data_IF_101898194361
#
_entry.id   IF_101898194361
#
_cell.length_a   1.000
_cell.length_b   1.000
_cell.length_c   1.000
_cell.angle_alpha   90.00
_cell.angle_beta   90.00
_cell.angle_gamma   90.00
#
_symmetry.space_group_name_H-M   'P 1'
#
loop_
_entity.id
_entity.type
_entity.pdbx_description
1 polymer ?
#
# COMPACT_ATOMS: atom_id res chain seq x y z
N UNK A 1 14.32 7.52 38.80
CA UNK A 1 14.78 8.70 38.84
C UNK A 1 15.94 9.29 37.72
N UNK A 2 15.15 10.36 36.48
CA UNK A 2 16.16 10.47 35.56
C UNK A 2 17.20 11.65 35.60
N UNK A 3 18.22 11.61 35.51
CA UNK A 3 19.72 12.34 35.86
C UNK A 3 19.84 13.10 34.32
N UNK A 4 20.08 14.30 34.27
CA UNK A 4 21.16 14.90 32.71
C UNK A 4 21.81 15.81 33.35
N UNK A 5 23.52 14.70 32.93
CA UNK A 5 24.50 15.57 33.10
C UNK A 5 25.43 16.17 31.77
N UNK A 6 25.19 17.52 32.09
CA UNK A 6 25.86 18.26 31.30
C UNK A 6 27.60 18.32 31.03
N UNK A 7 27.85 18.02 29.76
CA UNK A 7 29.59 18.25 29.40
C UNK A 7 29.55 17.45 28.46
N UNK A 8 31.29 17.56 28.23
CA UNK A 8 31.96 16.48 27.22
C UNK A 8 32.00 15.09 28.26
N UNK A 9 31.76 14.13 27.28
CA UNK A 9 31.31 12.60 27.75
C UNK A 9 32.78 12.04 28.24
N UNK A 10 33.81 12.52 27.42
CA UNK A 10 35.08 12.12 27.65
C UNK A 10 35.68 12.76 29.22
N UNK A 11 35.15 13.74 29.45
CA UNK A 11 35.58 14.09 30.63
C UNK A 11 34.56 13.94 31.92
N UNK A 12 32.74 14.44 32.03
CA UNK A 12 31.74 13.72 32.73
C UNK A 12 32.20 11.62 32.81
N UNK A 13 32.40 10.96 31.88
CA UNK A 13 33.12 9.80 32.10
C UNK A 13 34.05 9.61 32.96
N UNK A 14 35.41 10.24 32.85
CA UNK A 14 36.31 10.00 34.37
C UNK A 14 35.09 10.09 35.82
N UNK A 15 34.42 11.09 36.12
CA UNK A 15 33.88 11.10 37.69
C UNK A 15 33.13 9.92 37.83
N UNK A 16 32.11 9.28 36.91
CA UNK A 16 31.98 7.94 36.94
C UNK A 16 32.40 6.59 37.65
N UNK A 17 31.76 5.94 38.72
CA UNK A 17 32.96 5.04 39.33
C UNK A 17 33.11 4.11 38.06
N UNK A 18 33.99 2.80 38.48
CA UNK A 18 34.51 1.51 37.76
C UNK A 18 33.19 0.70 37.72
N UNK A 19 32.76 -0.03 36.66
CA UNK A 19 31.53 -1.31 36.56
C UNK A 19 30.75 -1.01 37.56
N UNK A 20 29.92 0.59 37.07
CA UNK A 20 28.60 0.97 37.41
C UNK A 20 26.83 1.01 36.68
N UNK A 21 27.58 1.02 35.48
CA UNK A 21 26.38 1.10 34.42
C UNK A 21 26.64 -0.18 33.66
N UNK A 22 24.98 -0.49 33.80
CA UNK A 22 24.70 -1.84 32.74
C UNK A 22 24.38 -1.88 31.49
N UNK A 23 24.23 -0.77 30.89
CA UNK A 23 23.73 -0.55 29.46
C UNK A 23 24.60 0.59 29.25
N UNK A 24 24.87 0.65 27.60
CA UNK A 24 25.23 1.91 27.69
C UNK A 24 24.56 1.67 25.87
N UNK A 25 23.99 2.89 25.78
CA UNK A 25 23.31 2.86 24.27
C UNK A 25 23.61 4.76 23.73
N UNK A 26 24.31 4.87 22.85
CA UNK A 26 25.37 5.65 22.69
C UNK A 26 25.16 5.98 20.71
N UNK A 27 24.57 7.35 20.30
CA UNK A 27 24.20 7.68 18.96
C UNK A 27 25.80 9.16 18.95
N UNK A 28 27.02 8.75 19.01
CA UNK A 28 28.20 9.28 18.44
C UNK A 28 28.09 9.92 17.36
N UNK A 29 28.88 11.64 17.10
CA UNK A 29 29.25 11.42 15.86
C UNK A 29 29.57 10.33 14.66
N UNK A 30 29.26 11.03 13.46
CA UNK A 30 29.81 10.19 12.62
C UNK A 30 30.71 9.94 11.33
N UNK A 31 31.01 11.13 12.21
CA UNK A 31 32.44 11.90 10.83
C UNK A 31 32.04 12.57 9.84
N UNK A 32 30.42 12.70 9.48
CA UNK A 32 29.40 13.07 8.38
C UNK A 32 30.03 14.98 7.78
N UNK A 33 30.54 15.35 8.89
CA UNK A 33 30.61 16.80 9.14
C UNK A 33 29.28 17.54 8.57
N UNK A 34 28.12 16.96 9.67
CA UNK A 34 26.72 17.69 9.64
C UNK A 34 26.63 19.28 9.96
N UNK A 35 26.28 19.19 9.26
CA UNK A 35 26.20 20.73 8.81
C UNK A 35 27.53 22.16 9.43
N UNK A 36 28.19 21.16 8.79
CA UNK A 36 29.49 21.77 9.42
C UNK A 36 30.04 22.48 10.79
N UNK A 37 28.92 21.33 11.43
CA UNK A 37 29.43 21.81 12.63
C UNK A 37 30.47 20.38 13.20
N UNK A 38 31.83 21.55 13.80
CA UNK A 38 32.83 20.77 14.62
C UNK A 38 32.98 19.70 15.19
N UNK A 39 31.64 18.97 15.96
CA UNK A 39 31.36 17.68 16.99
C UNK A 39 31.65 16.72 15.73
N UNK A 40 30.74 16.70 14.71
CA UNK A 40 30.56 15.84 13.81
C UNK A 40 32.08 15.72 12.23
N UNK A 41 32.97 16.09 12.85
CA UNK A 41 34.21 16.37 11.99
C UNK A 41 34.65 14.61 12.39
N UNK A 42 35.11 13.67 13.24
CA UNK A 42 35.98 13.01 14.10
C UNK A 42 35.04 11.55 14.33
N UNK A 43 35.42 10.10 14.33
CA UNK A 43 34.73 9.43 15.02
C UNK A 43 35.24 9.41 16.19
N UNK A 44 34.83 8.75 17.35
CA UNK A 44 34.81 8.14 18.72
C UNK A 44 35.96 7.55 19.02
N UNK A 45 36.97 8.24 19.37
CA UNK A 45 38.38 7.60 19.45
C UNK A 45 38.34 6.29 19.87
N UNK A 46 39.11 5.29 20.05
CA UNK A 46 39.55 3.66 20.66
C UNK A 46 39.80 3.96 22.39
N UNK A 47 39.79 6.03 22.77
CA UNK A 47 39.71 5.60 23.85
C UNK A 47 38.24 6.39 24.58
N UNK A 48 37.73 6.89 23.95
CA UNK A 48 36.39 7.50 24.39
C UNK A 48 35.84 5.93 24.84
N UNK A 49 35.92 4.49 23.73
CA UNK A 49 35.36 3.32 24.36
C UNK A 49 35.94 2.70 25.21
N UNK A 50 36.83 2.96 25.63
CA UNK A 50 37.98 2.28 26.89
C UNK A 50 37.27 3.05 27.91
N UNK A 51 36.99 4.37 28.10
CA UNK A 51 36.21 4.57 29.04
C UNK A 51 35.01 4.38 29.33
N UNK A 52 33.76 4.38 28.10
CA UNK A 52 32.56 3.44 28.32
C UNK A 52 33.22 1.98 28.74
N UNK A 53 33.74 1.36 29.02
CA UNK A 53 34.19 0.11 29.11
C UNK A 53 34.78 0.02 30.53
N UNK A 54 35.06 1.18 30.89
CA UNK A 54 35.66 1.56 32.06
C UNK A 54 34.48 1.02 32.95
N UNK A 55 33.37 2.12 32.72
CA UNK A 55 32.23 2.61 33.61
C UNK A 55 30.78 1.64 33.75
N UNK A 56 31.19 0.58 32.64
CA UNK A 56 30.23 -0.78 32.16
C UNK A 56 30.72 -1.78 33.18
N UNK A 57 29.27 -2.48 33.54
CA UNK A 57 29.67 -3.58 34.55
C UNK A 57 30.18 -4.92 33.68
N UNK A 58 30.52 -6.27 34.43
CA UNK A 58 30.77 -6.99 33.55
C UNK A 58 29.55 -8.04 32.78
N UNK A 59 29.64 -8.27 31.64
CA UNK A 59 28.06 -8.73 30.46
C UNK A 59 27.33 -7.69 30.33
N UNK A 60 27.95 -5.98 30.77
CA UNK A 60 26.81 -5.13 29.95
C UNK A 60 27.18 -4.90 28.69
N UNK A 61 25.84 -4.60 28.30
CA UNK A 61 25.73 -4.43 26.53
C UNK A 61 26.19 -3.11 26.55
N UNK A 62 26.61 -2.33 25.30
CA UNK A 62 26.71 -1.41 24.44
C UNK A 62 26.29 -1.36 23.29
N UNK A 63 25.35 -0.50 22.72
CA UNK A 63 24.61 -0.55 21.44
C UNK A 63 25.01 0.62 20.96
N UNK A 64 26.14 0.71 19.99
CA UNK A 64 26.42 1.70 19.60
C UNK A 64 25.55 2.36 17.99
N UNK A 65 25.25 3.08 17.48
CA UNK A 65 24.99 3.97 15.92
C UNK A 65 26.21 4.42 15.19
N UNK A 66 25.75 4.06 14.16
CA UNK A 66 27.07 4.64 13.12
C UNK A 66 26.34 4.99 11.55
N UNK A 67 27.01 5.66 11.10
CA UNK A 67 26.64 6.15 9.61
C UNK A 67 27.30 5.01 8.74
N UNK A 68 26.09 4.73 7.60
CA UNK A 68 26.63 3.58 6.79
C UNK A 68 28.00 3.91 6.16
N UNK A 69 28.33 4.85 6.15
CA UNK A 69 30.22 4.95 5.39
C UNK A 69 30.65 4.55 6.16
N UNK A 70 30.57 5.00 7.80
CA UNK A 70 31.98 4.76 8.73
C UNK A 70 31.67 3.91 9.94
N UNK A 71 30.53 3.39 9.64
CA UNK A 71 30.21 2.39 11.20
C UNK A 71 31.36 1.27 10.99
N UNK A 72 31.77 0.68 10.31
CA UNK A 72 32.75 -0.02 9.92
C UNK A 72 34.27 0.41 11.09
N UNK A 73 34.33 1.34 10.79
CA UNK A 73 35.62 2.06 11.49
C UNK A 73 35.12 2.41 12.73
N UNK A 74 34.03 2.96 13.51
CA UNK A 74 33.45 2.77 14.81
C UNK A 74 33.30 1.64 15.52
N UNK A 75 33.23 0.07 14.88
CA UNK A 75 33.21 -0.93 15.04
C UNK A 75 34.54 -1.33 15.54
N UNK A 76 35.48 -1.17 14.17
CA UNK A 76 36.99 -1.29 14.88
C UNK A 76 37.73 -0.45 16.10
N UNK A 77 37.28 0.14 16.34
CA UNK A 77 37.51 0.97 17.78
C UNK A 77 37.04 0.56 18.92
N UNK A 78 35.55 -0.05 19.16
CA UNK A 78 35.07 -0.82 19.86
C UNK A 78 35.75 -1.57 20.36
N UNK A 79 36.05 -2.53 19.48
CA UNK A 79 36.68 -3.94 19.32
C UNK A 79 38.48 -3.74 19.95
N UNK A 80 38.67 -2.48 19.32
CA UNK A 80 40.29 -2.26 20.39
C UNK A 80 40.28 -1.58 21.47
N UNK A 81 38.95 -1.12 21.82
CA UNK A 81 39.03 -0.91 23.22
C UNK A 81 38.66 -2.01 23.98
N UNK A 82 38.86 -3.20 23.59
CA UNK A 82 38.32 -4.44 24.22
C UNK A 82 36.69 -4.37 24.52
N UNK A 83 36.09 -4.37 23.64
CA UNK A 83 34.48 -5.11 23.64
C UNK A 83 34.86 -5.67 22.70
N UNK A 84 33.55 -7.00 22.77
CA UNK A 84 33.24 -8.15 22.05
C UNK A 84 31.98 -7.63 21.14
N UNK A 85 32.33 -7.37 19.88
CA UNK A 85 31.13 -7.11 18.83
C UNK A 85 30.40 -8.51 18.62
N UNK A 86 29.14 -8.32 19.37
CA UNK A 86 28.19 -9.67 18.85
C UNK A 86 27.38 -9.30 17.42
N UNK A 87 26.56 -8.30 17.84
CA UNK A 87 26.23 -8.37 16.46
C UNK A 87 26.00 -6.91 15.49
N UNK A 88 25.34 -7.22 14.73
CA UNK A 88 24.84 -5.79 13.43
C UNK A 88 23.69 -5.21 13.27
N UNK A 89 23.37 -4.49 13.88
CA UNK A 89 21.82 -4.41 13.62
C UNK A 89 21.78 -2.96 12.85
N UNK A 90 21.32 -3.14 11.44
CA UNK A 90 21.04 -2.62 10.47
C UNK A 90 19.93 -1.84 10.47
N UNK A 91 19.52 -0.36 10.07
CA UNK A 91 18.71 0.51 9.70
C UNK A 91 18.29 0.15 8.35
N UNK A 92 17.53 -0.51 8.02
CA UNK A 92 17.28 -0.74 6.41
C UNK A 92 15.47 -0.10 6.27
N UNK A 93 16.32 1.20 5.17
CA UNK A 93 14.91 1.91 4.43
C UNK A 93 14.00 0.99 3.58
N UNK A 94 12.70 1.18 3.99
CA UNK A 94 11.76 0.27 2.73
C UNK A 94 11.23 1.84 2.03
N UNK A 95 10.84 1.20 0.70
CA UNK A 95 10.27 2.61 -0.07
C UNK A 95 9.77 2.42 -0.75
N UNK A 96 8.99 3.18 -1.96
CA UNK A 96 8.31 3.28 -3.02
C UNK A 96 8.66 4.08 -3.80
N UNK A 97 8.33 3.89 -5.63
CA UNK A 97 8.62 4.65 -6.34
C UNK A 97 8.25 6.41 -6.69
N UNK A 98 8.92 7.11 -7.01
CA UNK A 98 8.49 8.45 -7.06
C UNK A 98 7.12 8.76 -7.90
N UNK A 99 6.39 8.08 -8.44
CA UNK A 99 4.61 8.54 -9.05
C UNK A 99 4.03 8.24 -7.60
N UNK A 100 4.46 7.57 -6.75
CA UNK A 100 3.32 6.77 -5.56
C UNK A 100 3.15 7.93 -5.41
N UNK A 101 1.53 8.03 -5.35
CA UNK A 101 0.59 9.01 -4.58
C UNK A 101 0.09 8.55 -3.35
N UNK A 102 -0.24 9.70 -2.00
CA UNK A 102 -0.60 8.89 -1.32
C UNK A 102 -1.99 10.11 -0.96
N UNK A 103 -2.63 9.42 -0.35
CA UNK A 103 -4.14 10.19 -0.15
C UNK A 103 -4.13 10.86 1.26
N UNK A 104 -4.57 12.03 0.93
CA UNK A 104 -4.95 13.31 2.28
C UNK A 104 -6.55 13.34 1.97
N UNK A 105 -6.64 14.09 3.18
CA UNK A 105 -7.48 15.24 3.24
C UNK A 105 -8.19 16.06 2.28
N UNK A 106 -7.06 16.27 1.46
CA UNK A 106 -7.50 17.39 0.19
C UNK A 106 -7.06 16.99 -1.16
N UNK A 107 -7.30 15.33 -1.13
CA UNK A 107 -7.09 14.07 -2.04
C UNK A 107 -6.10 13.35 -2.08
N UNK A 108 -5.40 13.08 -3.16
CA UNK A 108 -4.29 12.12 -3.77
C UNK A 108 -3.35 13.20 -4.04
N UNK A 109 -2.16 13.40 -3.37
CA UNK A 109 -0.95 13.85 -3.33
C UNK A 109 0.30 13.29 -3.69
N UNK A 110 1.03 13.62 -4.74
CA UNK A 110 2.14 12.55 -5.01
C UNK A 110 3.01 12.61 -3.68
N UNK A 111 3.99 11.69 -3.69
CA UNK A 111 5.05 11.59 -2.09
C UNK A 111 6.10 12.71 -2.51
N UNK A 112 6.18 13.36 -3.74
CA UNK A 112 7.37 14.03 -3.69
C UNK A 112 6.96 15.35 -2.92
N UNK A 113 5.44 16.26 -3.70
CA UNK A 113 4.76 17.22 -2.67
C UNK A 113 3.74 17.09 -1.24
N UNK A 114 4.28 15.51 -0.81
CA UNK A 114 3.60 15.48 0.65
C UNK A 114 4.96 16.29 2.01
N UNK A 115 4.54 17.29 2.86
CA UNK A 115 5.12 17.57 3.74
C UNK A 115 4.86 16.80 4.83
N UNK A 116 5.53 17.81 6.12
CA UNK A 116 5.44 17.25 7.57
C UNK A 116 4.20 18.06 7.88
N UNK A 117 3.40 19.06 7.66
CA UNK A 117 2.11 19.29 7.94
C UNK A 117 1.18 18.75 7.08
N UNK A 118 1.21 17.73 6.42
CA UNK A 118 -0.05 17.09 5.66
C UNK A 118 -0.51 15.82 6.76
N UNK A 119 -1.65 15.70 6.87
CA UNK A 119 -2.27 14.31 7.29
C UNK A 119 -2.75 13.62 6.49
N UNK A 120 -2.27 12.36 6.66
CA UNK A 120 -2.36 11.22 5.27
C UNK A 120 -3.61 10.04 6.08
N UNK A 121 -4.51 9.40 5.25
CA UNK A 121 -4.76 8.08 5.65
C UNK A 121 -3.67 6.79 5.89
N UNK A 122 -4.31 6.69 6.76
CA UNK A 122 -3.47 5.25 7.11
C UNK A 122 -4.43 4.19 7.61
N UNK A 123 -4.04 2.91 7.88
CA UNK A 123 -4.98 1.68 8.18
C UNK A 123 -4.49 1.23 9.85
N UNK A 124 -5.38 1.36 10.95
CA UNK A 124 -5.58 0.29 12.24
C UNK A 124 -5.47 -0.79 12.02
N UNK A 125 -3.96 -1.33 11.95
CA UNK A 125 -4.09 -3.46 12.34
C UNK A 125 -4.89 -4.08 12.80
N UNK A 126 -5.28 -3.40 14.07
CA UNK A 126 -6.45 -4.26 14.83
C UNK A 126 -7.38 -4.43 14.65
N UNK A 127 -8.18 -2.90 14.09
CA UNK A 127 -9.69 -2.90 13.62
C UNK A 127 -9.79 -2.82 11.97
N UNK A 128 -9.04 -2.54 11.38
CA UNK A 128 -9.01 -2.62 9.71
C UNK A 128 -9.50 -1.48 9.40
N UNK A 129 -9.78 -0.37 10.42
CA UNK A 129 -10.10 0.78 10.28
C UNK A 129 -9.42 1.82 9.72
N UNK A 130 -9.67 2.80 8.88
CA UNK A 130 -8.84 3.89 8.47
C UNK A 130 -8.42 4.95 9.79
N UNK A 131 -7.48 5.58 9.72
CA UNK A 131 -7.35 6.51 10.52
C UNK A 131 -6.25 7.64 10.02
N UNK A 132 -6.64 9.15 10.24
CA UNK A 132 -5.77 10.14 10.28
C UNK A 132 -4.46 9.98 10.58
N UNK A 133 -3.21 10.05 10.29
CA UNK A 133 -1.79 10.14 10.84
C UNK A 133 -1.01 11.34 10.00
N UNK A 134 -0.76 12.38 11.26
CA UNK A 134 0.67 13.04 10.50
C UNK A 134 1.68 12.61 9.97
N UNK A 135 2.07 13.28 8.94
CA UNK A 135 3.42 12.79 8.57
C UNK A 135 4.59 13.33 9.66
N UNK A 136 4.94 12.30 9.96
CA UNK A 136 6.54 12.65 11.30
C UNK A 136 7.45 13.09 10.44
N UNK A 137 8.03 12.43 9.07
CA UNK A 137 9.36 12.86 8.44
C UNK A 137 9.09 12.22 7.35
N UNK A 138 9.84 12.85 6.10
CA UNK A 138 9.69 12.30 4.57
C UNK A 138 11.45 11.71 4.52
N UNK A 139 11.76 10.63 3.69
CA UNK A 139 12.93 10.33 3.40
C UNK A 139 13.15 10.20 1.61
N UNK A 140 13.45 10.91 1.60
CA UNK A 140 13.91 10.50 -0.13
C UNK A 140 15.94 9.91 -0.20
N UNK A 141 15.81 9.05 -0.92
CA UNK A 141 17.38 8.40 -0.70
C UNK A 141 17.19 8.06 -2.98
N UNK A 142 18.55 8.14 -3.30
CA UNK A 142 18.78 7.60 -4.43
C UNK A 142 18.90 5.68 -3.90
N UNK A 143 18.36 5.01 -5.27
CA UNK A 143 17.99 3.56 -5.06
C UNK A 143 18.24 3.12 -6.11
N UNK A 144 19.57 2.09 -6.51
CA UNK A 144 20.09 1.94 -7.43
C UNK A 144 19.41 0.24 -7.86
N UNK A 145 19.01 -0.40 -6.65
CA UNK A 145 19.27 -1.73 -6.74
C UNK A 145 17.66 -2.55 -7.10
N UNK A 146 17.52 -3.45 -7.20
CA UNK A 146 16.26 -4.18 -7.74
C UNK A 146 15.24 -3.82 -6.91
N UNK A 147 14.13 -3.81 -7.82
CA UNK A 147 12.82 -2.91 -7.69
C UNK A 147 11.40 -4.20 -7.18
N UNK A 148 10.46 -4.80 -6.62
CA UNK A 148 9.32 -5.21 -7.25
C UNK A 148 8.15 -4.81 -7.51
N UNK A 149 7.69 -5.05 -8.30
CA UNK A 149 6.79 -4.53 -9.10
C UNK A 149 5.25 -5.24 -8.68
N UNK A 150 3.93 -4.68 -7.73
CA UNK A 150 3.20 -5.84 -7.16
C UNK A 150 1.94 -4.97 -7.86
N UNK A 151 1.26 -5.65 -9.14
CA UNK A 151 0.39 -5.31 -9.61
C UNK A 151 -0.97 -6.10 -10.13
N UNK A 152 -2.02 -5.73 -9.60
CA UNK A 152 -3.31 -6.33 -10.19
C UNK A 152 -4.28 -5.25 -10.38
N UNK A 153 -5.74 -5.66 -10.49
CA UNK A 153 -6.70 -4.70 -11.13
C UNK A 153 -7.15 -3.52 -10.26
N UNK A 154 -6.72 -4.11 -8.74
CA UNK A 154 -6.81 -2.75 -7.60
C UNK A 154 -5.43 -1.75 -7.44
N UNK A 155 -4.52 -2.62 -7.69
CA UNK A 155 -3.25 -1.63 -7.23
C UNK A 155 -2.40 -1.95 -8.02
N UNK A 156 -1.21 -0.88 -8.42
CA UNK A 156 0.63 -1.07 -9.01
C UNK A 156 1.13 -0.21 -8.06
N UNK A 157 1.98 -1.17 -7.94
CA UNK A 157 3.29 -0.22 -6.87
C UNK A 157 4.23 -1.01 -6.57
N UNK A 158 5.30 -0.24 -7.04
CA UNK A 158 6.72 -0.41 -7.35
C UNK A 158 7.23 -0.11 -5.96
N UNK A 159 7.83 -0.87 -5.47
CA UNK A 159 8.96 -1.72 -3.99
C UNK A 159 10.27 -1.76 -4.17
N UNK A 160 11.01 -1.03 -3.21
CA UNK A 160 12.06 -1.60 -2.65
C UNK A 160 11.66 -3.33 -2.43
N UNK A 161 12.95 -4.27 -2.97
CA UNK A 161 12.53 -5.81 -1.74
C UNK A 161 11.95 -5.94 -0.51
N UNK A 162 12.42 -5.05 0.27
CA UNK A 162 12.67 -4.89 1.97
C UNK A 162 11.12 -3.91 2.33
N UNK A 163 10.51 -3.33 1.40
CA UNK A 163 9.23 -2.52 1.73
C UNK A 163 8.14 -3.88 2.31
N UNK A 164 7.39 -2.94 3.49
CA UNK A 164 7.28 -3.90 4.37
C UNK A 164 5.70 -3.65 4.21
N UNK A 165 4.98 -4.75 3.51
CA UNK A 165 3.40 -4.64 3.26
C UNK A 165 2.77 -5.38 3.85
N UNK A 166 1.66 -4.86 4.33
CA UNK A 166 0.77 -5.15 4.57
C UNK A 166 -0.02 -6.11 4.18
N UNK A 167 -0.19 -7.45 4.55
CA UNK A 167 -0.68 -8.46 4.08
C UNK A 167 -1.83 -9.52 4.98
N UNK A 168 -2.33 -10.60 4.71
CA UNK A 168 -2.99 -11.75 5.56
C UNK A 168 -2.82 -12.91 4.07
N UNK A 169 -1.95 -13.95 5.20
CA UNK A 169 -2.07 -14.94 4.24
C UNK A 169 -2.92 -15.68 4.51
N UNK A 170 -2.94 -16.78 3.24
CA UNK A 170 -3.83 -17.29 2.69
C UNK A 170 -3.73 -18.88 2.41
N UNK A 171 -4.56 -19.85 2.64
CA UNK A 171 -4.26 -20.79 2.54
C UNK A 171 -5.41 -21.69 1.65
N UNK A 172 -5.08 -22.51 0.79
CA UNK A 172 -6.22 -23.69 -0.37
C UNK A 172 -5.85 -25.19 0.89
N UNK A 173 -6.82 -25.49 1.14
CA UNK A 173 -7.62 -26.33 1.48
C UNK A 173 -8.66 -27.06 0.74
N UNK A 174 -7.91 -28.40 0.25
CA UNK A 174 -8.77 -29.06 -0.43
C UNK A 174 -9.36 -30.39 0.57
N UNK A 175 -10.74 -30.45 0.89
CA UNK A 175 -11.53 -31.24 1.28
C UNK A 175 -12.68 -32.24 0.41
N UNK A 176 -12.32 -33.42 0.74
CA UNK A 176 -13.88 -34.11 -0.16
C UNK A 176 -13.58 -33.59 -1.72
N UNK A 177 -13.09 -33.20 -2.17
CA UNK A 177 -13.29 -32.58 -3.62
C UNK A 177 -13.68 -31.35 -3.37
N UNK A 178 -13.79 -30.33 -2.51
CA UNK A 178 -14.21 -29.25 -2.51
C UNK A 178 -13.11 -28.17 -1.95
N UNK A 179 -12.72 -27.32 -2.86
CA UNK A 179 -11.29 -26.30 -2.32
C UNK A 179 -12.07 -24.83 -1.80
N UNK A 180 -11.50 -24.89 -0.62
CA UNK A 180 -11.82 -23.28 0.30
C UNK A 180 -10.66 -22.90 0.52
N UNK A 181 -10.71 -21.28 0.25
CA UNK A 181 -9.84 -20.38 0.31
C UNK A 181 -9.62 -19.66 2.01
N UNK A 182 -8.99 -20.38 2.96
CA UNK A 182 -8.93 -19.52 4.05
C UNK A 182 -7.79 -18.55 4.09
N UNK A 183 -8.65 -17.09 5.06
CA UNK A 183 -7.80 -15.75 4.88
C UNK A 183 -7.08 -15.75 6.66
N UNK A 184 -5.97 -15.72 6.94
CA UNK A 184 -5.85 -15.18 8.75
C UNK A 184 -6.63 -13.91 8.69
N UNK A 185 -6.92 -14.19 10.22
CA UNK A 185 -8.14 -12.83 10.47
C UNK A 185 -7.06 -11.79 10.66
N UNK A 186 -6.08 -11.42 11.50
CA UNK A 186 -4.98 -10.53 11.30
C UNK A 186 -4.62 -10.52 10.21
N UNK A 187 -3.64 -8.76 9.99
CA UNK A 187 -2.66 -8.57 9.45
C UNK A 187 -1.43 -8.50 10.25
N UNK A 188 -0.50 -8.68 8.64
CA UNK A 188 0.72 -9.22 9.28
C UNK A 188 1.44 -8.16 8.06
N UNK A 189 3.20 -7.57 8.52
CA UNK A 189 4.09 -6.92 7.63
C UNK A 189 4.66 -8.38 7.44
N UNK A 190 5.09 -8.19 6.19
CA UNK A 190 5.88 -8.75 5.31
C UNK A 190 6.47 -8.21 4.17
N UNK A 191 8.16 -8.91 3.57
CA UNK A 191 9.08 -7.71 3.27
C UNK A 191 8.05 -8.30 1.55
N UNK A 192 7.88 -6.95 0.31
CA UNK A 192 7.43 -6.82 -0.71
C UNK A 192 8.29 -8.62 -1.56
N UNK A 193 9.38 -9.17 -1.28
CA UNK A 193 9.79 -9.63 -2.47
C UNK A 193 8.90 -11.01 -2.21
N UNK A 194 8.88 -11.22 -0.19
CA UNK A 194 7.80 -12.28 -0.10
C UNK A 194 6.27 -12.59 -0.95
N UNK A 195 5.69 -11.68 -1.15
CA UNK A 195 4.75 -11.70 -1.47
C UNK A 195 4.28 -12.17 -2.91
N UNK A 196 3.75 -12.97 -3.05
CA UNK A 196 3.04 -13.75 -4.06
C UNK A 196 1.68 -13.77 -3.83
N UNK A 197 0.82 -14.08 -5.03
CA UNK A 197 -0.78 -13.81 -5.11
C UNK A 197 -1.55 -14.90 -4.80
N UNK A 198 -0.11 -15.99 -4.66
CA UNK A 198 -0.72 -17.42 -4.18
C UNK A 198 -1.12 -18.00 -3.19
N UNK A 199 -0.21 -16.79 -1.97
CA UNK A 199 -0.38 -17.33 -0.49
C UNK A 199 -0.87 -15.60 0.00
N UNK A 200 -0.39 -14.92 -0.53
CA UNK A 200 -0.86 -13.44 0.32
C UNK A 200 -2.31 -12.47 -0.19
N UNK A 201 -3.10 -11.86 0.52
CA UNK A 201 -3.82 -11.56 -0.09
C UNK A 201 -3.78 -9.69 0.80
N UNK A 202 -3.61 -8.70 0.16
CA UNK A 202 -3.67 -7.26 0.19
C UNK A 202 -4.65 -7.11 0.24
N UNK A 203 -4.78 -5.51 1.19
CA UNK A 203 -5.78 -5.05 2.24
C UNK A 203 -6.23 -3.96 0.77
N UNK A 204 -7.62 -3.61 -0.04
CA UNK A 204 -7.39 -2.84 -1.11
C UNK A 204 -7.10 -1.27 -0.31
N UNK A 205 -8.52 -1.45 0.91
CA UNK A 205 -8.44 -0.04 1.53
C UNK A 205 -8.58 -0.83 3.16
N UNK A 206 -8.77 0.17 4.15
CA UNK A 206 -9.36 0.27 5.28
C UNK A 206 -10.68 0.30 5.35
N UNK A 207 -11.43 0.28 6.45
CA UNK A 207 -13.24 0.21 6.28
C UNK A 207 -12.77 1.46 7.23
N UNK A 208 -13.70 2.62 5.88
CA UNK A 208 -14.03 3.88 6.86
C UNK A 208 -14.80 4.03 7.44
N UNK A 209 -15.57 4.07 8.51
CA UNK A 209 -16.55 4.28 9.93
C UNK A 209 -16.83 5.99 10.32
N UNK A 210 -16.48 6.73 8.94
CA UNK A 210 -17.14 8.16 8.78
C UNK A 210 -18.48 8.40 8.17
N UNK A 211 -19.03 9.87 9.30
CA UNK A 211 -19.84 10.55 8.60
C UNK A 211 -20.48 11.04 7.38
N UNK A 212 -19.08 11.17 6.66
CA UNK A 212 -18.98 11.82 5.48
C UNK A 212 -20.03 10.90 4.47
N UNK A 213 -21.28 11.29 3.60
CA UNK A 213 -22.01 10.98 2.83
C UNK A 213 -21.90 12.02 1.23
N UNK A 214 -21.74 11.55 0.53
CA UNK A 214 -22.37 12.14 -0.58
C UNK A 214 -23.44 12.26 -1.36
N UNK A 215 -24.81 11.40 -0.63
CA UNK A 215 -25.82 11.94 -0.69
C UNK A 215 -26.29 10.38 -1.70
N UNK A 216 -27.61 10.18 -1.22
CA UNK A 216 -27.96 8.59 -2.13
C UNK A 216 -28.01 9.07 -3.53
N UNK A 217 -28.29 9.88 -4.08
CA UNK A 217 -28.53 10.31 -5.53
C UNK A 217 -27.31 9.97 -6.34
N UNK A 218 -25.88 10.80 -5.55
CA UNK A 218 -24.60 11.45 -6.31
C UNK A 218 -23.80 9.88 -5.93
N UNK A 219 -23.79 9.19 -4.80
CA UNK A 219 -24.16 7.90 -4.77
C UNK A 219 -24.26 6.72 -5.66
N UNK A 220 -25.19 7.33 -6.48
CA UNK A 220 -26.11 6.10 -7.50
C UNK A 220 -25.81 6.49 -8.49
N UNK A 221 -25.31 7.67 -9.49
CA UNK A 221 -25.27 8.70 -9.99
C UNK A 221 -23.05 7.55 -10.19
N UNK A 222 -22.95 7.94 -9.33
CA UNK A 222 -21.34 7.53 -9.37
C UNK A 222 -21.27 5.98 -9.88
N UNK A 223 -22.39 4.98 -9.25
CA UNK A 223 -22.31 3.45 -9.19
C UNK A 223 -22.54 3.37 -10.71
N UNK A 224 -24.09 4.16 -11.22
CA UNK A 224 -23.75 3.19 -12.69
C UNK A 224 -22.49 4.51 -13.91
N UNK A 225 -21.52 5.70 -13.10
CA UNK A 225 -20.10 5.66 -13.87
C UNK A 225 -19.20 4.47 -13.98
N UNK A 226 -19.11 3.64 -12.65
CA UNK A 226 -18.41 2.41 -12.35
C UNK A 226 -18.54 1.53 -12.99
N UNK A 227 -20.18 1.26 -13.27
CA UNK A 227 -20.53 -0.14 -13.82
C UNK A 227 -20.59 0.04 -15.58
N UNK A 228 -21.28 1.03 -15.73
CA UNK A 228 -21.83 1.42 -17.48
C UNK A 228 -20.88 2.46 -17.72
N UNK A 229 -20.56 3.65 -17.44
CA UNK A 229 -19.91 4.58 -17.75
C UNK A 229 -18.53 4.08 -18.53
N UNK A 230 -17.96 5.22 -19.49
CA UNK A 230 -17.00 5.06 -20.31
C UNK A 230 -16.56 6.95 -20.38
N UNK A 231 -15.00 7.21 -19.77
CA UNK A 231 -14.47 8.75 -19.74
C UNK A 231 -13.96 8.82 -21.14
N UNK A 232 -14.27 9.71 -21.71
CA UNK A 232 -13.92 10.97 -22.79
C UNK A 232 -12.75 11.51 -22.62
N UNK A 233 -11.21 11.23 -22.44
CA UNK A 233 -9.85 11.91 -22.35
C UNK A 233 -10.55 13.28 -23.40
N UNK A 234 -10.97 13.44 -24.35
CA UNK A 234 -10.87 14.32 -25.28
C UNK A 234 -11.56 15.57 -25.06
N UNK A 235 -12.69 14.95 -24.32
CA UNK A 235 -14.22 15.85 -23.86
C UNK A 235 -14.38 16.41 -22.75
N UNK A 236 -13.35 15.70 -21.56
CA UNK A 236 -13.46 15.80 -20.45
C UNK A 236 -15.21 15.43 -19.53
N UNK A 237 -15.61 14.35 -20.78
CA UNK A 237 -17.07 13.93 -20.82
C UNK A 237 -17.78 12.32 -20.37
N UNK A 238 -18.54 11.92 -19.38
CA UNK A 238 -18.58 11.23 -18.84
C UNK A 238 -19.89 10.03 -20.08
N UNK A 239 -19.86 9.31 -20.44
CA UNK A 239 -21.32 8.33 -21.09
C UNK A 239 -21.12 7.62 -20.43
N UNK A 240 -22.70 6.98 -20.21
CA UNK A 240 -23.19 5.91 -19.28
C UNK A 240 -24.25 5.31 -20.51
N UNK A 241 -24.08 4.26 -20.81
CA UNK A 241 -24.48 3.42 -21.52
C UNK A 241 -25.71 2.24 -21.21
N UNK A 242 -26.76 2.53 -21.09
CA UNK A 242 -27.92 1.51 -20.76
C UNK A 242 -28.51 0.69 -21.85
N UNK A 243 -29.03 -0.42 -22.03
CA UNK A 243 -30.00 -0.81 -23.01
C UNK A 243 -31.81 -0.61 -22.47
N UNK A 244 -32.05 -0.08 -23.45
CA UNK A 244 -33.56 0.01 -23.52
C UNK A 244 -34.46 -1.30 -23.12
N UNK A 245 -33.70 -2.61 -22.32
CA UNK A 245 -34.72 -3.35 -21.88
C UNK A 245 -34.55 -3.36 -20.83
N UNK A 246 -34.19 -2.23 -20.13
CA UNK A 246 -34.11 -2.42 -18.62
C UNK A 246 -34.59 -1.03 -18.31
N UNK A 247 -35.82 -0.64 -19.13
CA UNK A 247 -36.48 1.02 -18.79
C UNK A 247 -36.07 1.85 -17.32
N UNK A 248 -36.22 1.02 -16.20
CA UNK A 248 -36.76 1.30 -15.40
C UNK A 248 -34.85 2.23 -15.27
N UNK A 249 -33.42 1.26 -15.36
CA UNK A 249 -32.63 2.06 -14.69
C UNK A 249 -32.12 3.05 -15.69
N UNK A 250 -32.91 3.15 -16.56
CA UNK A 250 -32.78 4.63 -17.46
C UNK A 250 -33.42 5.14 -16.69
N UNK A 251 -34.59 5.29 -16.34
CA UNK A 251 -35.30 6.15 -16.01
C UNK A 251 -34.62 6.43 -14.51
N UNK A 252 -33.85 5.94 -13.78
CA UNK A 252 -33.17 6.18 -12.27
C UNK A 252 -32.20 7.00 -12.64
N UNK A 253 -30.74 6.46 -13.77
CA UNK A 253 -30.14 7.36 -14.01
C UNK A 253 -30.11 9.06 -14.85
N UNK A 254 -31.60 9.36 -15.35
CA UNK A 254 -31.95 10.67 -15.70
C UNK A 254 -32.88 11.15 -14.57
N UNK A 255 -33.42 10.63 -13.32
CA UNK A 255 -33.84 11.08 -12.06
C UNK A 255 -32.26 11.53 -11.45
N UNK A 256 -31.82 11.09 -11.30
CA UNK A 256 -29.98 11.25 -10.85
C UNK A 256 -29.82 12.51 -11.22
N UNK A 257 -29.30 12.53 -12.77
CA UNK A 257 -29.25 13.65 -13.33
C UNK A 257 -29.87 15.12 -13.03
N UNK A 258 -31.24 14.63 -13.21
CA UNK A 258 -32.22 15.70 -13.00
C UNK A 258 -31.66 16.33 -11.90
N UNK A 259 -31.69 15.50 -10.38
CA UNK A 259 -31.98 15.59 -9.19
C UNK A 259 -30.70 16.24 -8.90
N UNK A 260 -29.59 16.03 -9.17
CA UNK A 260 -28.21 16.79 -9.23
C UNK A 260 -27.71 18.52 -10.02
N UNK A 261 -29.10 18.33 -11.18
CA UNK A 261 -29.20 19.46 -12.06
C UNK A 261 -27.92 19.42 -13.06
N UNK A 262 -27.48 18.11 -13.94
CA UNK A 262 -26.19 17.64 -13.95
C UNK A 262 -26.77 18.11 -15.77
N UNK A 263 -26.04 19.04 -16.52
CA UNK A 263 -26.60 19.20 -17.83
C UNK A 263 -25.98 18.04 -19.02
N UNK A 264 -26.87 17.01 -19.69
CA UNK A 264 -26.53 16.17 -20.05
C UNK A 264 -27.31 16.20 -21.70
N UNK A 265 -27.01 15.29 -23.20
CA UNK A 265 -27.79 14.81 -23.67
C UNK A 265 -27.61 13.33 -23.90
N UNK A 266 -28.99 12.89 -24.16
CA UNK A 266 -29.74 11.90 -24.76
C UNK A 266 -29.71 11.12 -26.07
N UNK A 267 -28.88 10.38 -26.26
CA UNK A 267 -29.18 9.62 -27.99
C UNK A 267 -29.62 8.29 -27.96
N UNK A 268 -30.54 7.82 -28.68
CA UNK A 268 -30.70 6.69 -28.98
C UNK A 268 -29.37 6.12 -29.78
N UNK A 269 -29.00 4.75 -29.18
CA UNK A 269 -28.17 3.96 -30.60
C UNK A 269 -28.84 2.81 -31.11
N UNK A 270 -29.64 2.60 -32.02
CA UNK A 270 -29.67 0.66 -32.95
C UNK A 270 -28.39 0.23 -32.96
N UNK A 271 -28.44 -0.46 -31.81
CA UNK A 271 -27.41 -1.89 -32.69
C UNK A 271 -27.65 -3.28 -33.32
N UNK A 272 -26.88 -3.17 -34.88
CA UNK A 272 -27.60 -4.38 -35.35
C UNK A 272 -26.14 -5.31 -35.25
N UNK A 273 -26.57 -6.52 -34.48
CA UNK A 273 -25.74 -7.14 -34.35
C UNK A 273 -25.09 -8.57 -35.18
N UNK A 274 -23.64 -8.59 -35.66
CA UNK A 274 -23.72 -9.27 -36.14
C UNK A 274 -23.46 -10.87 -35.95
N UNK A 275 -24.08 -11.93 -36.99
CA UNK A 275 -23.97 -13.21 -36.42
C UNK A 275 -22.40 -13.52 -36.59
N UNK A 276 -22.43 -14.10 -35.12
CA UNK A 276 -21.32 -14.68 -34.54
C UNK A 276 -21.16 -16.06 -34.53
N UNK A 277 -20.37 -16.58 -35.80
CA UNK A 277 -20.29 -18.34 -36.36
C UNK A 277 -19.48 -18.70 -34.62
N UNK A 278 -20.28 -19.43 -34.21
CA UNK A 278 -19.68 -20.36 -32.75
C UNK A 278 -18.82 -21.56 -33.45
N UNK A 279 -17.49 -21.41 -32.90
CA UNK A 279 -16.83 -22.77 -33.19
C UNK A 279 -17.37 -23.83 -32.32
N UNK A 280 -17.80 -25.07 -32.54
CA UNK A 280 -17.96 -26.00 -32.12
C UNK A 280 -17.04 -26.71 -31.25
N UNK A 281 -16.77 -25.87 -29.69
CA UNK A 281 -15.78 -27.08 -29.12
C UNK A 281 -16.68 -28.35 -28.83
N UNK A 282 -16.04 -29.49 -28.65
CA UNK A 282 -16.39 -31.04 -28.17
C UNK A 282 -15.79 -31.27 -27.00
N UNK A 283 -16.49 -31.45 -26.01
CA UNK A 283 -15.73 -32.05 -25.08
C UNK A 283 -16.98 -33.40 -24.76
N UNK A 284 -16.03 -34.10 -23.87
CA UNK A 284 -16.85 -35.25 -23.36
C UNK A 284 -18.10 -35.60 -23.02
N UNK A 285 -18.90 -36.88 -23.67
CA UNK A 285 -20.22 -37.22 -23.41
C UNK A 285 -21.17 -37.51 -22.43
N UNK A 286 -20.09 -37.63 -20.78
CA UNK A 286 -21.09 -37.56 -19.80
C UNK A 286 -21.85 -36.20 -19.00
N UNK A 287 -21.22 -34.85 -19.73
CA UNK A 287 -22.20 -33.70 -19.72
C UNK A 287 -23.45 -33.65 -19.90
N UNK A 288 -23.80 -34.41 -21.08
CA UNK A 288 -24.44 -33.70 -22.75
C UNK A 288 -26.17 -33.45 -22.35
N UNK A 289 -26.47 -33.89 -21.36
CA UNK A 289 -27.74 -34.05 -21.16
C UNK A 289 -28.24 -32.87 -20.07
N UNK A 290 -27.02 -32.28 -19.03
CA UNK A 290 -27.33 -31.20 -18.31
C UNK A 290 -26.51 -30.05 -19.21
N UNK A 291 -26.33 -30.22 -19.90
CA UNK A 291 -25.64 -29.32 -21.17
C UNK A 291 -27.04 -28.75 -22.25
N UNK A 292 -27.68 -30.21 -22.70
CA UNK A 292 -28.70 -29.48 -23.15
C UNK A 292 -29.68 -29.24 -22.94
N UNK A 293 -30.46 -29.42 -21.65
CA UNK A 293 -30.86 -28.42 -20.59
C UNK A 293 -30.53 -26.98 -20.68
N UNK A 294 -29.55 -26.99 -20.20
CA UNK A 294 -29.32 -25.33 -20.51
C UNK A 294 -29.03 -24.46 -21.71
N UNK A 295 -28.82 -25.50 -22.73
CA UNK A 295 -28.96 -25.14 -23.65
C UNK A 295 -30.62 -24.59 -24.34
N UNK A 296 -31.16 -25.41 -23.96
CA UNK A 296 -32.66 -25.59 -23.87
C UNK A 296 -33.19 -24.26 -23.96
N UNK A 297 -33.32 -24.08 -22.44
CA UNK A 297 -32.80 -22.58 -21.61
C UNK A 297 -32.23 -21.61 -22.37
N UNK A 298 -31.56 -21.34 -22.28
CA UNK A 298 -30.16 -20.39 -23.00
C UNK A 298 -30.89 -20.08 -24.58
N UNK A 299 -31.63 -20.79 -25.58
CA UNK A 299 -31.75 -20.74 -26.60
C UNK A 299 -33.52 -19.96 -26.81
N UNK A 300 -34.58 -20.39 -26.03
CA UNK A 300 -35.42 -19.53 -25.80
C UNK A 300 -34.79 -18.16 -25.50
N UNK A 301 -34.05 -18.09 -24.06
CA UNK A 301 -33.37 -16.62 -23.88
C UNK A 301 -32.40 -15.60 -25.12
N UNK A 302 -31.67 -16.39 -25.88
CA UNK A 302 -31.20 -16.07 -26.71
C UNK A 302 -31.76 -16.15 -28.13
N UNK A 303 -32.97 -16.28 -28.63
CA UNK A 303 -33.60 -16.13 -29.52
C UNK A 303 -34.75 -14.68 -29.15
N UNK A 304 -35.44 -14.90 -28.23
CA UNK A 304 -35.64 -13.59 -27.20
C UNK A 304 -34.39 -12.11 -27.60
N UNK A 305 -33.10 -12.54 -27.38
CA UNK A 305 -32.04 -11.46 -27.54
C UNK A 305 -31.61 -11.32 -28.50
N UNK A 306 -31.62 -11.99 -29.74
CA UNK A 306 -31.18 -11.76 -31.10
C UNK A 306 -31.97 -11.22 -31.95
N UNK A 307 -33.42 -11.25 -32.17
CA UNK A 307 -34.77 -10.97 -33.08
C UNK A 307 -34.99 -9.44 -32.73
N UNK A 308 -34.32 -8.69 -31.85
CA UNK A 308 -34.82 -6.86 -31.83
C UNK A 308 -33.93 -6.23 -31.84
N UNK A 309 -34.30 -5.00 -32.86
CA UNK A 309 -33.51 -3.64 -32.82
C UNK A 309 -33.43 -3.21 -31.29
N UNK A 310 -31.97 -3.40 -30.55
CA UNK A 310 -31.26 -3.14 -29.40
C UNK A 310 -31.51 -1.70 -28.97
N UNK A 311 -32.07 -0.52 -29.21
CA UNK A 311 -31.73 0.62 -28.60
C UNK A 311 -30.93 0.70 -27.31
N UNK A 312 -29.78 1.24 -27.34
CA UNK A 312 -28.73 1.83 -26.42
C UNK A 312 -28.91 3.32 -26.16
N UNK A 313 -29.49 3.44 -24.78
CA UNK A 313 -29.95 4.76 -24.28
C UNK A 313 -28.10 5.57 -23.72
N UNK A 314 -27.73 6.34 -24.62
CA UNK A 314 -26.38 7.04 -24.38
C UNK A 314 -26.27 7.61 -23.20
N UNK A 315 -26.02 8.37 -22.77
CA UNK A 315 -26.50 9.75 -21.44
C UNK A 315 -24.87 10.20 -21.75
N UNK A 316 -24.64 11.48 -22.13
CA UNK A 316 -23.09 12.34 -22.31
C UNK A 316 -23.33 12.96 -21.10
N UNK A 317 -22.51 13.27 -19.93
CA UNK A 317 -22.38 14.13 -19.06
C UNK A 317 -21.29 15.10 -19.03
N UNK A 318 -21.25 16.82 -19.65
CA UNK A 318 -20.13 17.41 -19.90
C UNK A 318 -20.43 18.84 -18.76
#
# INVERSE_FOLDING_TARGET
>A
MLKIIQGDCNKVMRTIKRNTIDTIITDPPYALKFMGKAWDYELPSVKCFKRMLRVAKPGAILLCFGGTRTFHRIACNIEDAGWMIKDCIMWMYGCLSEDTEILTHEGWKNINTISTSDTVFSMNLKTGGIKNSPVIQKYKYKHDGNMISIKNHNTNQLLTLNHKVICKKGQRQQKKYVRKWFVDKEYAYRDAYTINSAKYTIPLAGYYDGYYSIGNVFAELIGWILSEGSFQEDTNAVNIHQSSVNPENVSRIRSCLKRLHIPHSEYKRQRIYKKWLCRKIYRARQYQARVDFAKGQRKANMEAIQAGERETAAIIIG
#
